data_IF_881415461142
#
_entry.id   IF_881415461142
#
_cell.length_a   1.000
_cell.length_b   1.000
_cell.length_c   1.000
_cell.angle_alpha   90.00
_cell.angle_beta   90.00
_cell.angle_gamma   90.00
#
_symmetry.space_group_name_H-M   'P 1'
#
loop_
_entity.id
_entity.type
_entity.pdbx_description
1 polymer ?
#
# COMPACT_ATOMS: atom_id res chain seq x y z
N UNK A 1 -29.23 -1.49 -4.63
CA UNK A 1 -27.76 -1.68 -5.44
C UNK A 1 -27.07 -0.69 -5.14
N UNK A 2 -26.51 -1.14 -4.21
CA UNK A 2 -25.37 0.27 -3.47
C UNK A 2 -24.41 0.48 -4.59
N UNK A 3 -24.42 0.65 -5.23
CA UNK A 3 -23.03 1.07 -6.31
C UNK A 3 -21.88 1.64 -5.68
N UNK A 4 -21.03 1.34 -5.34
CA UNK A 4 -19.84 1.51 -4.80
C UNK A 4 -19.04 2.78 -5.46
N UNK A 5 -19.61 3.67 -5.24
CA UNK A 5 -19.42 5.37 -5.42
C UNK A 5 -17.75 5.84 -5.80
N UNK A 6 -17.32 5.22 -4.42
CA UNK A 6 -15.86 5.00 -4.61
C UNK A 6 -14.72 4.45 -5.69
N UNK A 7 -15.63 3.37 -5.76
CA UNK A 7 -15.02 2.31 -7.18
C UNK A 7 -15.41 2.73 -8.41
N UNK A 8 -16.33 3.27 -8.66
CA UNK A 8 -16.76 3.95 -10.06
C UNK A 8 -15.94 5.28 -10.04
N UNK A 9 -15.98 6.38 -9.26
CA UNK A 9 -14.75 7.55 -9.54
C UNK A 9 -13.41 7.56 -9.28
N UNK A 10 -12.75 6.25 -9.24
CA UNK A 10 -11.58 6.21 -8.98
C UNK A 10 -11.47 5.46 -10.40
N UNK A 11 -11.95 4.62 -11.56
CA UNK A 11 -11.71 3.73 -12.64
C UNK A 11 -11.55 5.62 -13.47
N UNK A 12 -12.62 6.22 -13.47
CA UNK A 12 -12.83 7.09 -13.74
C UNK A 12 -11.05 8.13 -13.99
N UNK A 13 -10.60 8.01 -12.78
CA UNK A 13 -9.31 8.95 -12.93
C UNK A 13 -8.17 8.22 -13.80
N UNK A 14 -8.53 6.63 -13.56
CA UNK A 14 -7.49 5.62 -14.38
C UNK A 14 -7.24 5.63 -15.90
N UNK A 15 -8.21 6.15 -15.82
CA UNK A 15 -8.76 6.98 -17.86
C UNK A 15 -8.26 7.83 -18.16
N UNK A 16 -8.50 9.32 -17.10
CA UNK A 16 -7.66 10.27 -17.64
C UNK A 16 -5.87 10.48 -17.34
N UNK A 17 -5.31 9.79 -15.85
CA UNK A 17 -3.83 9.89 -15.50
C UNK A 17 -3.88 8.46 -15.24
N UNK A 18 -3.57 7.34 -16.29
CA UNK A 18 -3.35 6.01 -16.51
C UNK A 18 -2.22 5.90 -15.72
N UNK A 19 -1.29 6.43 -15.52
CA UNK A 19 0.36 6.44 -14.83
C UNK A 19 -0.34 5.92 -13.22
N UNK A 20 -1.11 6.96 -12.46
CA UNK A 20 -2.19 6.44 -11.54
C UNK A 20 -1.47 5.27 -10.88
N UNK A 21 -1.51 4.48 -11.81
CA UNK A 21 -1.29 2.77 -11.39
C UNK A 21 -0.42 2.03 -11.45
N UNK A 22 0.80 2.83 -11.79
CA UNK A 22 2.48 2.15 -11.73
C UNK A 22 2.87 2.62 -10.88
N UNK A 23 3.99 1.31 -10.31
CA UNK A 23 4.26 1.61 -8.84
C UNK A 23 6.10 2.34 -9.10
N UNK A 24 6.47 3.09 -7.99
CA UNK A 24 7.61 3.52 -8.03
C UNK A 24 8.82 2.30 -8.32
N UNK A 25 8.59 1.30 -7.50
CA UNK A 25 9.19 0.15 -7.07
C UNK A 25 8.39 -1.07 -7.60
N UNK A 26 9.28 -1.93 -7.79
CA UNK A 26 8.57 -3.76 -7.80
C UNK A 26 9.45 -4.65 -7.42
N UNK A 27 9.09 -5.62 -6.36
CA UNK A 27 9.59 -6.38 -5.83
C UNK A 27 8.98 -8.00 -6.31
N UNK A 28 9.74 -8.94 -6.73
CA UNK A 28 9.05 -10.45 -6.87
C UNK A 28 7.73 -10.69 -6.18
N UNK A 29 8.30 -10.72 -4.30
CA UNK A 29 7.43 -11.36 -3.05
C UNK A 29 8.02 -10.40 -1.78
N UNK A 30 7.36 -10.33 -0.83
CA UNK A 30 7.38 -9.55 0.62
C UNK A 30 9.10 -9.85 0.81
N UNK A 31 9.54 -11.29 0.56
CA UNK A 31 10.93 -11.81 1.05
C UNK A 31 11.95 -10.42 0.46
N UNK A 32 11.58 -9.97 -0.72
CA UNK A 32 12.59 -9.61 -1.69
C UNK A 32 12.25 -7.85 -1.12
N UNK A 33 11.94 -7.28 -0.45
CA UNK A 33 11.93 -6.07 0.05
C UNK A 33 12.95 -5.68 0.90
N UNK A 34 13.93 -4.75 0.00
CA UNK A 34 15.09 -4.22 0.15
C UNK A 34 15.21 -3.70 1.71
N UNK A 35 16.52 -4.00 2.87
CA UNK A 35 16.78 -3.18 3.71
C UNK A 35 18.00 -2.00 3.75
N UNK A 36 17.89 -1.24 4.20
CA UNK A 36 16.32 -0.29 4.30
C UNK A 36 15.75 -0.24 3.15
N UNK A 37 14.54 -0.19 3.04
CA UNK A 37 13.32 0.06 2.20
C UNK A 37 13.61 0.94 1.42
N UNK A 38 14.25 2.07 1.05
CA UNK A 38 14.61 3.05 0.48
C UNK A 38 15.40 2.35 -1.08
N UNK A 39 16.35 1.87 -0.65
CA UNK A 39 16.95 0.86 -1.69
C UNK A 39 16.01 0.52 -2.95
N UNK A 40 14.92 0.46 -2.69
CA UNK A 40 13.81 -0.22 -3.48
C UNK A 40 13.46 0.85 -4.51
N UNK A 41 13.79 1.92 -4.62
CA UNK A 41 13.82 3.00 -5.84
C UNK A 41 15.13 3.56 -6.36
N UNK A 42 16.15 3.04 -5.88
CA UNK A 42 17.08 3.17 -6.70
C UNK A 42 18.18 4.25 -6.04
N UNK A 43 19.29 4.19 -6.28
CA UNK A 43 20.72 4.94 -5.78
C UNK A 43 20.54 6.53 -6.17
N UNK A 44 20.07 6.57 -7.55
CA UNK A 44 19.98 8.51 -7.86
C UNK A 44 19.01 9.40 -7.20
N UNK A 45 18.20 8.44 -6.30
CA UNK A 45 17.58 9.61 -5.49
C UNK A 45 17.44 9.58 -4.15
N UNK A 46 17.94 10.59 -3.44
CA UNK A 46 18.05 9.84 -1.59
C UNK A 46 16.78 10.33 -1.05
N UNK A 47 16.12 8.96 -1.22
CA UNK A 47 14.89 8.39 -1.22
C UNK A 47 14.90 8.41 0.81
N UNK A 48 13.86 9.10 0.90
CA UNK A 48 13.71 9.32 2.73
C UNK A 48 12.37 8.38 3.49
N UNK A 49 12.50 7.34 3.67
CA UNK A 49 10.90 6.53 4.04
C UNK A 49 10.91 6.57 5.41
N UNK A 50 10.04 6.92 6.24
CA UNK A 50 9.89 7.11 7.64
C UNK A 50 8.50 6.46 7.92
N UNK A 51 7.91 5.92 7.14
CA UNK A 51 6.53 5.31 7.91
C UNK A 51 6.10 4.31 6.33
N UNK A 52 5.57 2.89 6.63
CA UNK A 52 5.37 2.48 6.00
C UNK A 52 3.96 2.31 5.70
N UNK A 53 2.92 2.10 5.36
CA UNK A 53 1.73 1.37 4.86
C UNK A 53 1.46 0.08 3.95
N UNK A 54 0.92 -1.15 4.71
CA UNK A 54 0.98 -2.18 4.42
C UNK A 54 -0.04 -2.63 3.88
N UNK A 55 -0.47 -3.44 3.03
CA UNK A 55 -1.79 -3.83 2.50
C UNK A 55 -1.56 -5.79 3.45
N UNK A 56 -2.31 -6.10 3.55
CA UNK A 56 -2.36 -7.58 4.08
C UNK A 56 -3.01 -8.54 3.32
N UNK A 57 -3.91 -8.92 2.27
CA UNK A 57 -4.58 -9.64 1.82
C UNK A 57 -3.05 -10.02 0.53
N UNK A 58 -2.75 -11.63 0.08
CA UNK A 58 -1.56 -11.32 -0.81
C UNK A 58 -0.23 -10.78 -0.98
N UNK A 59 -0.35 -9.60 0.32
CA UNK A 59 1.10 -9.20 0.40
C UNK A 59 1.84 -9.96 1.72
N UNK A 60 1.72 -9.51 2.50
CA UNK A 60 2.73 -10.20 3.53
C UNK A 60 1.31 -11.41 4.07
N UNK A 61 0.46 -11.70 4.14
CA UNK A 61 -0.80 -13.04 4.38
C UNK A 61 -1.14 -13.62 3.30
N UNK A 62 -1.45 -14.79 3.54
CA UNK A 62 -2.20 -15.63 2.89
C UNK A 62 -3.93 -14.80 2.55
N UNK A 63 -4.31 -14.60 1.32
CA UNK A 63 -5.89 -14.15 1.36
C UNK A 63 -6.95 -14.66 2.45
N UNK A 64 -6.92 -13.40 2.88
CA UNK A 64 -8.19 -13.70 4.04
C UNK A 64 -7.30 -14.45 5.78
N UNK A 65 -6.16 -14.89 5.61
CA UNK A 65 -5.86 -14.97 6.96
C UNK A 65 -5.30 -13.52 7.55
N UNK A 66 -5.09 -14.00 8.83
CA UNK A 66 -5.00 -13.21 9.83
C UNK A 66 -3.39 -13.14 10.49
N UNK A 67 -2.31 -14.19 9.97
CA UNK A 67 -1.31 -14.57 10.25
C UNK A 67 -0.49 -13.51 9.41
N UNK A 68 0.48 -13.50 9.58
CA UNK A 68 2.34 -13.31 8.33
C UNK A 68 2.21 -14.81 8.05
N UNK A 69 1.72 -15.18 6.49
CA UNK A 69 2.47 -15.98 6.08
C UNK A 69 3.85 -16.63 6.53
N UNK A 70 4.20 -18.03 6.31
CA UNK A 70 5.42 -18.72 7.54
C UNK A 70 6.60 -18.02 6.58
N UNK A 71 6.75 -18.33 5.59
CA UNK A 71 7.64 -18.01 4.97
C UNK A 71 8.35 -16.10 4.71
N UNK A 72 7.62 -15.48 4.94
CA UNK A 72 7.32 -14.21 5.29
C UNK A 72 8.02 -13.48 6.69
N UNK A 73 7.86 -14.21 8.06
CA UNK A 73 7.85 -13.85 9.28
C UNK A 73 9.13 -13.12 9.41
N UNK A 74 10.06 -13.49 9.33
CA UNK A 74 11.73 -13.24 9.43
C UNK A 74 11.90 -12.38 8.70
N UNK A 75 11.32 -11.45 7.61
CA UNK A 75 11.16 -10.15 7.07
C UNK A 75 10.59 -8.73 7.30
N UNK A 76 9.24 -9.74 7.62
CA UNK A 76 8.33 -8.75 8.73
C UNK A 76 8.37 -8.30 10.32
N UNK A 77 9.27 -9.20 10.58
CA UNK A 77 10.14 -8.53 12.01
C UNK A 77 11.31 -7.71 11.98
N UNK A 78 11.77 -8.16 10.58
CA UNK A 78 12.76 -7.07 10.57
C UNK A 78 12.39 -5.79 9.90
N UNK A 79 10.93 -5.43 9.06
CA UNK A 79 10.40 -4.21 9.00
C UNK A 79 9.60 -3.48 10.41
N UNK A 80 9.12 -4.62 11.11
CA UNK A 80 8.58 -4.29 12.48
C UNK A 80 9.73 -3.05 13.15
N UNK A 81 11.20 -3.66 13.16
CA UNK A 81 12.17 -3.34 13.59
C UNK A 81 12.54 -1.87 13.06
N UNK A 82 12.75 -1.97 11.43
CA UNK A 82 12.64 -0.95 11.37
C UNK A 82 11.93 0.48 11.47
N UNK A 83 10.63 -0.06 11.34
CA UNK A 83 9.50 0.80 11.57
C UNK A 83 8.74 0.65 13.02
N UNK A 84 9.18 0.88 13.91
CA UNK A 84 8.42 0.61 15.33
C UNK A 84 7.40 1.34 15.30
N UNK A 85 6.32 1.30 16.58
CA UNK A 85 5.30 1.60 17.02
C UNK A 85 4.29 1.91 15.40
N UNK A 86 3.75 3.46 15.82
CA UNK A 86 3.32 3.95 14.19
C UNK A 86 3.77 3.93 13.16
N UNK A 87 4.72 3.86 12.97
CA UNK A 87 5.55 4.10 12.04
C UNK A 87 5.42 2.86 10.71
N UNK A 88 4.96 1.82 10.93
CA UNK A 88 4.51 0.32 10.44
C UNK A 88 2.65 0.76 10.46
N UNK A 89 2.00 0.59 9.16
CA UNK A 89 0.61 1.03 9.71
C UNK A 89 0.43 -0.22 8.78
N UNK A 90 -1.04 -0.82 9.30
CA UNK A 90 -1.62 -2.32 8.18
C UNK A 90 -2.63 -1.68 7.50
N UNK A 91 -2.97 -1.66 6.23
CA UNK A 91 -4.69 -1.29 5.52
C UNK A 91 -5.25 -2.04 5.10
N UNK A 92 -6.06 -2.47 4.84
CA UNK A 92 -6.63 -3.73 4.58
C UNK A 92 -8.04 -3.28 3.60
N UNK A 93 -8.43 -3.65 2.84
CA UNK A 93 -10.13 -3.80 1.88
C UNK A 93 -10.73 -4.52 2.76
N UNK A 94 -10.28 -5.76 3.74
CA UNK A 94 -11.16 -6.90 4.19
C UNK A 94 -10.93 -6.14 5.87
N UNK A 95 -10.45 -6.30 6.35
CA UNK A 95 -10.39 -5.98 8.19
C UNK A 95 -9.91 -4.10 8.69
N UNK A 96 -11.04 -4.05 9.41
CA UNK A 96 -10.75 -2.73 9.58
C UNK A 96 -12.13 -2.06 8.79
N UNK A 97 -12.26 -1.96 8.08
CA UNK A 97 -13.47 -1.72 6.69
C UNK A 97 -14.64 -1.90 7.33
N UNK A 98 -15.94 -1.15 6.43
CA UNK A 98 -17.24 -1.55 6.76
C UNK A 98 -17.36 -3.44 6.05
N UNK A 99 -16.22 -3.91 5.70
CA UNK A 99 -16.36 -5.33 5.58
C UNK A 99 -16.35 -5.98 6.68
N UNK A 100 -15.75 -5.72 8.01
CA UNK A 100 -15.21 -5.77 9.33
C UNK A 100 -16.36 -5.19 9.96
N UNK A 101 -17.25 -5.57 10.04
CA UNK A 101 -18.28 -4.39 10.85
C UNK A 101 -18.28 -4.61 12.52
N UNK A 102 -17.68 -5.80 12.85
CA UNK A 102 -17.25 -5.74 14.29
C UNK A 102 -16.10 -5.03 15.07
N UNK A 103 -14.93 -5.27 13.73
CA UNK A 103 -13.44 -5.10 13.85
C UNK A 103 -12.93 -6.35 14.22
N UNK A 104 -13.27 -7.23 14.60
CA UNK A 104 -12.60 -8.88 15.13
C UNK A 104 -11.46 -9.50 14.14
N UNK A 105 -11.80 -8.77 12.87
CA UNK A 105 -10.46 -9.23 12.29
C UNK A 105 -9.31 -8.49 12.39
N UNK A 106 -9.77 -7.03 12.45
CA UNK A 106 -8.34 -5.69 12.84
C UNK A 106 -8.15 -6.33 13.83
N UNK A 107 -8.52 -6.36 14.93
CA UNK A 107 -8.15 -6.71 16.49
C UNK A 107 -7.52 -7.72 16.30
N UNK A 108 -7.54 -8.92 15.64
CA UNK A 108 -7.36 -10.58 15.77
C UNK A 108 -5.91 -10.12 14.66
N UNK A 109 -6.05 -9.24 13.82
CA UNK A 109 -4.37 -8.98 12.95
C UNK A 109 -3.63 -8.42 13.86
N UNK A 110 -4.08 -7.05 14.93
CA UNK A 110 -3.33 -6.66 15.59
C UNK A 110 -2.61 -7.52 16.95
N UNK A 111 -3.64 -8.17 17.04
CA UNK A 111 -2.64 -9.40 17.95
C UNK A 111 -1.36 -10.12 17.10
N UNK A 112 -2.22 -10.56 16.62
CA UNK A 112 -0.78 -11.68 15.95
C UNK A 112 0.26 -11.04 15.23
N UNK A 113 0.24 -10.03 14.65
CA UNK A 113 0.71 -8.96 13.96
C UNK A 113 1.96 -8.10 14.48
N UNK A 114 1.43 -7.43 15.84
CA UNK A 114 1.60 -6.81 16.72
C UNK A 114 2.04 -5.16 16.12
N UNK A 115 1.15 -4.94 14.75
CA UNK A 115 0.70 -3.91 14.16
C UNK A 115 -0.31 -3.16 13.97
N UNK A 116 -0.37 -2.09 14.16
CA UNK A 116 -1.55 -1.45 14.16
C UNK A 116 -2.81 -0.94 13.03
N UNK A 117 -3.95 -1.64 12.85
CA UNK A 117 -4.56 -1.88 11.71
C UNK A 117 -5.55 -0.34 11.70
N UNK A 118 -5.46 -0.04 10.34
CA UNK A 118 -6.43 1.39 10.10
C UNK A 118 -7.93 0.82 10.60
N UNK A 119 -8.18 1.74 10.98
CA UNK A 119 -9.86 1.84 10.92
C UNK A 119 -10.58 2.75 9.80
N UNK A 120 -11.07 2.36 9.54
CA UNK A 120 -11.42 3.21 7.87
C UNK A 120 -13.03 2.79 6.93
N UNK A 121 -13.73 3.80 6.74
CA UNK A 121 -14.88 3.26 5.97
C UNK A 121 -14.50 3.36 4.50
N UNK A 122 -14.06 3.81 3.81
CA UNK A 122 -13.80 3.98 2.56
C UNK A 122 -12.80 2.74 2.33
N UNK A 123 -12.62 2.16 1.07
CA UNK A 123 -11.74 1.00 0.74
C UNK A 123 -10.45 1.63 -0.18
N UNK A 124 -9.63 1.25 -0.45
CA UNK A 124 -8.30 1.53 -0.71
C UNK A 124 -8.47 1.55 -2.19
N UNK A 125 -8.47 2.40 -3.44
CA UNK A 125 -7.01 3.66 -2.88
C UNK A 125 -7.84 5.00 -2.42
N UNK A 126 -9.21 4.81 -2.14
CA UNK A 126 -9.72 6.11 -1.62
C UNK A 126 -9.56 6.23 0.23
N UNK A 127 -8.70 5.90 0.49
CA UNK A 127 -8.71 6.30 2.55
C UNK A 127 -7.27 6.88 2.30
N UNK A 128 -6.98 7.84 1.75
CA UNK A 128 -5.32 8.17 1.53
C UNK A 128 -5.74 9.24 2.85
N UNK A 129 -6.47 9.86 2.80
CA UNK A 129 -6.98 11.13 4.04
C UNK A 129 -7.35 10.77 5.27
N UNK A 130 -7.81 9.33 5.55
CA UNK A 130 -7.44 8.51 6.76
C UNK A 130 -5.94 8.69 7.23
N UNK A 131 -5.14 7.59 6.32
CA UNK A 131 -3.61 7.26 6.66
C UNK A 131 -3.08 8.60 6.64
N UNK A 132 -3.22 9.64 6.30
CA UNK A 132 -2.88 11.13 6.27
C UNK A 132 -3.08 11.16 8.13
N UNK A 133 -4.08 11.74 8.02
CA UNK A 133 -4.87 12.20 9.04
C UNK A 133 -3.90 11.23 10.98
N UNK A 134 -4.23 10.04 10.54
CA UNK A 134 -3.51 8.72 11.09
C UNK A 134 -2.13 9.27 11.66
N UNK A 135 -1.00 9.53 10.78
CA UNK A 135 0.11 9.93 11.17
C UNK A 135 0.44 11.50 11.24
N UNK A 136 -0.53 12.20 10.94
CA UNK A 136 0.10 13.82 11.10
C UNK A 136 -0.85 14.34 12.99
N UNK A 137 -1.71 12.74 13.51
CA UNK A 137 -2.08 13.21 15.08
C UNK A 137 -0.95 12.53 15.38
N UNK A 138 0.00 12.31 14.97
CA UNK A 138 1.32 11.74 15.72
C UNK A 138 2.74 12.93 15.65
N UNK A 139 2.99 14.08 16.07
CA UNK A 139 4.38 14.49 15.43
C UNK A 139 5.05 14.02 15.45
N UNK A 140 5.57 13.43 16.74
CA UNK A 140 6.35 12.87 17.01
C UNK A 140 7.09 11.47 15.75
N UNK A 141 6.49 11.25 15.57
CA UNK A 141 6.73 9.98 14.24
C UNK A 141 7.82 10.44 13.29
N UNK A 142 8.10 12.09 13.31
CA UNK A 142 8.58 13.15 12.43
C UNK A 142 7.96 13.40 10.98
N UNK A 143 7.04 12.81 10.45
CA UNK A 143 6.49 12.53 8.97
C UNK A 143 5.67 13.80 8.62
N UNK A 144 6.48 14.31 7.81
CA UNK A 144 6.13 15.48 7.82
C UNK A 144 6.16 15.77 5.90
N UNK A 145 5.95 14.85 5.27
CA UNK A 145 5.58 14.39 3.45
C UNK A 145 4.63 13.46 3.55
N UNK A 146 3.87 13.12 2.63
CA UNK A 146 3.68 12.09 2.47
C UNK A 146 4.59 11.02 1.48
N UNK A 147 5.29 12.07 0.67
CA UNK A 147 6.53 11.30 -0.01
C UNK A 147 7.79 10.35 0.85
N UNK A 148 7.73 11.01 2.21
CA UNK A 148 8.20 9.51 3.33
C UNK A 148 7.53 8.09 3.84
N UNK A 149 6.94 8.05 2.99
CA UNK A 149 5.35 7.37 3.38
C UNK A 149 5.58 6.12 2.00
N UNK A 150 5.89 5.13 2.17
CA UNK A 150 6.23 3.92 1.53
C UNK A 150 4.40 2.85 1.81
N UNK A 151 3.96 2.98 0.52
CA UNK A 151 3.40 1.87 0.23
C UNK A 151 3.51 0.58 -0.31
N UNK A 152 3.22 -0.64 0.36
CA UNK A 152 3.34 -1.85 0.32
C UNK A 152 2.40 -2.81 -0.22
N UNK A 153 2.05 -2.91 -1.41
CA UNK A 153 1.04 -4.01 -1.42
C UNK A 153 0.97 -4.70 -3.03
N UNK A 154 -0.06 -5.79 -3.10
CA UNK A 154 0.39 -6.41 -4.17
C UNK A 154 -0.50 -6.15 -5.38
N UNK A 155 -1.56 -5.08 -5.24
CA UNK A 155 -2.83 -4.95 -6.30
C UNK A 155 -1.91 -3.57 -6.99
N UNK A 156 -2.27 -2.78 -8.03
CA UNK A 156 -1.92 -1.88 -9.11
C UNK A 156 -2.90 -0.25 -9.13
N UNK A 157 -4.00 -1.38 -9.03
CA UNK A 157 -5.28 -0.48 -9.08
C UNK A 157 -6.08 -0.14 -7.47
N UNK A 158 -5.21 -0.19 -6.14
CA UNK A 158 -5.38 -0.08 -4.79
C UNK A 158 -4.13 0.52 -4.64
N UNK A 159 -3.37 -0.36 -4.50
CA UNK A 159 -1.90 0.02 -3.20
C UNK A 159 -1.15 0.81 -4.26
N UNK A 160 -1.02 0.71 -5.72
CA UNK A 160 -0.34 1.83 -6.17
C UNK A 160 -0.61 3.08 -6.32
N UNK A 161 -2.03 3.04 -6.98
CA UNK A 161 -2.86 3.79 -6.69
C UNK A 161 -3.28 4.92 -5.36
N UNK A 162 -3.94 4.16 -4.43
CA UNK A 162 -3.28 4.70 -3.33
C UNK A 162 -1.91 5.53 -2.73
N UNK A 163 -0.90 5.26 -3.35
CA UNK A 163 0.26 5.78 -2.97
C UNK A 163 0.51 7.23 -3.59
N UNK A 164 0.18 6.85 -5.07
CA UNK A 164 -0.08 7.84 -6.13
C UNK A 164 -1.04 9.17 -5.98
N UNK A 165 -2.07 8.72 -5.08
CA UNK A 165 -3.15 10.13 -4.89
C UNK A 165 -2.34 10.75 -3.80
N UNK A 166 -2.08 10.06 -2.66
CA UNK A 166 -1.50 10.70 -1.62
C UNK A 166 -0.09 11.46 -1.57
N UNK A 167 0.89 10.98 -3.05
CA UNK A 167 2.05 11.62 -3.11
C UNK A 167 3.22 10.86 -2.52
N UNK A 168 2.60 9.48 -2.08
CA UNK A 168 3.27 8.45 -1.16
C UNK A 168 4.37 7.74 -2.68
N UNK A 169 5.12 7.13 -1.60
CA UNK A 169 5.83 6.38 -2.48
C UNK A 169 5.34 4.57 -2.46
N UNK A 170 4.74 3.93 -3.88
CA UNK A 170 4.53 2.64 -4.29
C UNK A 170 5.65 1.65 -4.19
N UNK A 171 5.22 0.28 -3.63
CA UNK A 171 6.45 -1.12 -3.54
C UNK A 171 5.20 -1.75 -4.19
N UNK A 172 5.41 -2.52 -5.27
CA UNK A 172 4.64 -3.28 -5.44
C UNK A 172 5.19 -5.00 -5.46
N UNK A 173 4.38 -5.73 -4.78
CA UNK A 173 4.68 -7.35 -4.61
C UNK A 173 4.27 -7.81 -5.68
N UNK A 174 4.81 -8.33 -6.64
CA UNK A 174 4.22 -8.59 -7.52
C UNK A 174 3.57 -10.10 -8.14
N UNK A 175 4.42 -11.07 -7.38
CA UNK A 175 4.37 -12.39 -6.99
C UNK A 175 2.77 -13.00 -5.77
N UNK A 176 3.09 -11.87 -4.75
CA UNK A 176 2.22 -12.38 -3.55
C UNK A 176 2.70 -13.55 -2.01
N UNK A 177 1.94 -14.21 -2.24
CA UNK A 177 1.78 -15.39 -1.22
C UNK A 177 1.22 -16.39 -2.23
N UNK A 178 0.06 -16.22 -3.10
CA UNK A 178 -0.37 -16.88 -3.83
C UNK A 178 -0.61 -16.44 -5.42
N UNK A 179 -0.17 -17.22 -6.39
CA UNK A 179 -0.74 -17.13 -7.73
C UNK A 179 -1.95 -16.68 -7.83
N UNK A 180 -2.10 -15.09 -7.86
CA UNK A 180 -3.43 -14.50 -8.20
C UNK A 180 -3.56 -15.05 -9.72
N UNK A 181 -4.35 -15.38 -10.62
CA UNK A 181 -4.94 -15.80 -11.74
C UNK A 181 -5.99 -14.92 -12.10
N UNK A 182 -6.66 -14.14 -11.22
CA UNK A 182 -8.20 -13.43 -11.40
C UNK A 182 -7.87 -12.14 -13.02
N UNK A 183 -9.01 -12.54 -13.56
CA UNK A 183 -8.77 -11.75 -15.11
C UNK A 183 -8.49 -10.26 -14.92
N UNK A 184 -8.83 -9.34 -13.46
CA UNK A 184 -8.30 -8.43 -13.34
C UNK A 184 -7.05 -8.11 -12.77
N UNK A 185 -6.55 -9.28 -11.99
CA UNK A 185 -5.11 -8.76 -11.72
C UNK A 185 -4.31 -9.03 -13.42
N UNK A 186 -4.75 -9.55 -14.27
CA UNK A 186 -3.99 -9.92 -15.54
C UNK A 186 -4.06 -8.75 -16.22
N UNK A 187 -5.26 -8.07 -16.29
CA UNK A 187 -5.59 -6.63 -16.56
C UNK A 187 -4.96 -5.72 -16.56
N UNK A 188 -4.59 -5.18 -15.07
CA UNK A 188 -3.62 -4.70 -14.07
C UNK A 188 -2.43 -5.26 -14.73
N UNK A 189 -1.51 -5.62 -14.69
CA UNK A 189 -0.26 -6.34 -14.97
C UNK A 189 0.35 -6.08 -17.00
N UNK A 190 -1.39 -6.40 -17.77
CA UNK A 190 -1.07 -6.04 -18.63
C UNK A 190 -1.38 -4.25 -18.95
N UNK A 191 -2.22 -3.68 -18.26
CA UNK A 191 -2.15 -1.97 -18.22
C UNK A 191 -0.85 -1.86 -18.27
N UNK A 192 -0.12 -2.17 -17.15
CA UNK A 192 1.21 -1.24 -16.60
C UNK A 192 2.24 -1.78 -17.45
N UNK A 193 2.40 -2.66 -17.99
CA UNK A 193 3.32 -2.82 -18.84
C UNK A 193 3.59 -2.40 -20.25
N UNK A 194 1.61 -2.02 -20.54
CA UNK A 194 1.68 -1.72 -21.53
C UNK A 194 2.19 0.38 -21.57
N UNK A 195 1.72 0.46 -20.48
CA UNK A 195 2.22 1.83 -19.97
C UNK A 195 3.92 2.23 -19.86
N UNK A 196 4.36 1.15 -19.22
CA UNK A 196 5.88 1.37 -18.93
C UNK A 196 6.37 1.27 -20.47
N UNK A 197 5.68 0.24 -21.15
CA UNK A 197 6.75 -0.43 -22.67
C UNK A 197 6.69 1.06 -23.56
N UNK A 198 5.42 2.24 -23.12
CA UNK A 198 5.20 3.75 -23.85
C UNK A 198 5.83 4.71 -22.93
N UNK A 199 6.84 4.73 -22.30
CA UNK A 199 7.68 4.95 -21.41
C UNK A 199 6.90 6.19 -19.98
N UNK A 200 5.28 6.12 -20.03
CA UNK A 200 4.92 6.24 -19.14
C UNK A 200 5.90 6.02 -17.21
N UNK A 201 5.77 6.89 -16.24
CA UNK A 201 6.31 6.61 -15.56
C UNK A 201 5.19 6.71 -14.12
N UNK A 202 5.42 6.49 -13.07
CA UNK A 202 4.82 7.07 -12.19
C UNK A 202 4.67 8.69 -11.65
N UNK A 203 3.43 9.18 -11.46
CA UNK A 203 3.66 10.37 -10.74
C UNK A 203 4.83 10.59 -9.87
N UNK A 204 5.53 12.11 -9.79
CA UNK A 204 6.41 11.85 -8.93
C UNK A 204 5.94 12.11 -7.21
N UNK A 205 6.55 11.01 -6.61
CA UNK A 205 6.35 11.47 -4.74
C UNK A 205 6.02 13.03 -4.19
N UNK A 206 5.25 13.45 -4.07
CA UNK A 206 4.57 14.65 -3.73
C UNK A 206 5.26 15.44 -2.35
N UNK A 207 5.88 16.17 -2.14
CA UNK A 207 7.12 16.82 -1.02
C UNK A 207 5.79 17.69 0.08
N UNK A 208 4.86 18.38 -0.41
CA UNK A 208 3.79 19.20 0.55
C UNK A 208 2.45 18.29 0.61
N UNK A 209 1.84 18.60 1.93
CA UNK A 209 0.68 18.21 1.96
C UNK A 209 -0.06 19.52 1.90
N UNK A 210 0.00 19.90 0.53
CA UNK A 210 -1.25 20.84 0.12
C UNK A 210 -2.43 20.25 -0.55
N UNK A 211 -3.21 20.49 -0.08
CA UNK A 211 -4.37 20.26 -0.47
C UNK A 211 -4.99 20.66 -1.93
N UNK A 212 -6.07 19.35 -2.41
CA UNK A 212 -7.05 20.11 -3.54
C UNK A 212 -8.53 20.10 -2.43
#
# INVERSE_FOLDING_TARGET
MTLNLSGTLNIFKLISSPSLCLPHATVSTFNDLPRPLSKAFGDAEKVDIRAVVLDKDNCFAVPHQNDVYEAYKVRFQQLREDYPGKKLLIVSNSAGTLADPTGKDAELLERNTGVLVLRHRTKKPGCGTDIQKYFQNDPSLGITSPSQIAVVGDRLFTDAMLANFMGARAIWIRDGTVKDSSFFVKAEKSLARFLLKRGYTPPDPRSTFEGH
#
